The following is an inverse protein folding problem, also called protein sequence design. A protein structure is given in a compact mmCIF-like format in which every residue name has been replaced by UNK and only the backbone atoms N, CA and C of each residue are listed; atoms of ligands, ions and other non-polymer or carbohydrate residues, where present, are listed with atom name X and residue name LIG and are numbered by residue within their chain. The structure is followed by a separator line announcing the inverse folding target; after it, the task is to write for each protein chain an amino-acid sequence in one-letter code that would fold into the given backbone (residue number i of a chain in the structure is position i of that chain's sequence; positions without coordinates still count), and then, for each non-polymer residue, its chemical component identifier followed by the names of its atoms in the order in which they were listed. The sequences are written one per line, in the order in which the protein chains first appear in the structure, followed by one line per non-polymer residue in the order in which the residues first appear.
data_IF_656150393407
#
_entry.id   IF_656150393407
#
_cell.length_a   1.000
_cell.length_b   1.000
_cell.length_c   1.000
_cell.angle_alpha   90.00
_cell.angle_beta   90.00
_cell.angle_gamma   90.00
#
_symmetry.space_group_name_H-M   'P 1'
#
loop_
_entity.id
_entity.type
_entity.pdbx_description
1 polymer ?
#
# COMPACT_ATOMS: atom_id res chain seq x y z
N UNK A 1 14.30 -9.50 -24.52
CA UNK A 1 15.83 -9.50 -24.66
C UNK A 1 16.18 -9.48 -25.79
N UNK A 2 15.56 -10.54 -26.95
CA UNK A 2 16.31 -10.80 -28.49
C UNK A 2 14.97 -10.08 -29.34
N UNK A 3 15.29 -8.83 -29.23
CA UNK A 3 14.20 -7.62 -30.14
C UNK A 3 13.19 -8.25 -30.50
N UNK A 4 12.15 -9.08 -30.12
CA UNK A 4 10.39 -9.79 -30.03
C UNK A 4 9.76 -8.61 -29.64
N UNK A 5 8.99 -8.36 -29.90
CA UNK A 5 7.64 -7.53 -29.64
C UNK A 5 6.70 -8.39 -28.27
N UNK A 6 6.69 -7.70 -27.53
CA UNK A 6 5.11 -8.14 -26.57
C UNK A 6 4.24 -8.75 -27.35
N UNK A 7 3.19 -9.71 -27.80
CA UNK A 7 2.19 -10.08 -28.36
C UNK A 7 0.74 -9.71 -26.96
N UNK A 8 -0.05 -9.16 -27.69
CA UNK A 8 -1.05 -8.69 -26.13
C UNK A 8 -1.93 -8.05 -27.17
N UNK A 9 -3.42 -8.70 -26.67
CA UNK A 9 -4.59 -7.74 -26.73
C UNK A 9 -4.55 -6.38 -26.38
N UNK A 10 -5.41 -5.44 -26.93
CA UNK A 10 -5.57 -3.94 -26.79
C UNK A 10 -6.75 -4.15 -25.56
N UNK A 11 -5.63 -4.00 -24.65
CA UNK A 11 -6.46 -4.14 -23.12
C UNK A 11 -7.85 -2.99 -22.89
N UNK A 12 -7.96 -3.04 -22.15
CA UNK A 12 -9.65 -2.29 -21.95
C UNK A 12 -8.80 -1.29 -20.48
N UNK A 13 -9.04 0.15 -20.63
CA UNK A 13 -8.24 0.87 -19.68
C UNK A 13 -9.61 1.43 -18.51
N UNK A 14 -9.26 1.29 -17.09
CA UNK A 14 -10.00 1.04 -15.98
C UNK A 14 -9.50 2.11 -15.36
N UNK A 15 -10.29 3.88 -15.54
CA UNK A 15 -9.58 5.00 -14.63
C UNK A 15 -10.34 4.83 -13.48
N UNK A 16 -9.57 5.15 -12.75
CA UNK A 16 -9.24 5.27 -11.08
C UNK A 16 -9.06 6.96 -10.49
N UNK A 17 -10.07 7.53 -10.28
CA UNK A 17 -10.37 9.10 -9.91
C UNK A 17 -9.89 8.93 -8.54
N UNK A 18 -8.73 9.75 -8.54
CA UNK A 18 -8.55 10.25 -6.71
C UNK A 18 -8.73 11.73 -6.58
N UNK A 19 -9.42 12.15 -5.86
CA UNK A 19 -9.87 13.53 -5.17
C UNK A 19 -9.38 13.48 -3.73
N UNK A 20 -9.60 14.65 -3.32
CA UNK A 20 -8.99 15.36 -1.91
C UNK A 20 -7.79 14.73 -1.73
N UNK A 21 -7.74 14.66 -0.54
CA UNK A 21 -6.30 14.48 0.22
C UNK A 21 -6.36 13.12 1.06
N UNK A 22 -5.09 12.57 1.57
CA UNK A 22 -5.36 12.08 2.58
C UNK A 22 -5.66 12.07 4.35
N UNK A 23 -6.53 12.30 5.38
CA UNK A 23 -6.28 12.63 6.47
C UNK A 23 -5.40 12.34 7.09
N UNK A 24 -4.56 13.60 7.87
CA UNK A 24 -3.35 12.90 9.19
C UNK A 24 -3.45 11.42 9.48
N UNK A 25 -2.18 10.77 9.97
CA UNK A 25 -2.23 9.72 10.34
C UNK A 25 -2.72 8.40 9.52
N UNK A 26 -3.46 8.69 8.03
CA UNK A 26 -3.24 7.99 7.00
C UNK A 26 -2.26 7.36 6.57
N UNK A 27 -1.74 6.59 5.83
CA UNK A 27 -0.47 6.51 4.91
C UNK A 27 -1.24 5.62 3.99
N UNK A 28 -0.22 5.64 3.10
CA UNK A 28 -0.10 5.46 1.51
C UNK A 28 -0.98 3.47 1.29
N UNK A 29 -0.41 2.73 3.09
CA UNK A 29 -0.91 1.69 3.14
C UNK A 29 -2.50 1.18 2.61
N UNK A 30 -2.79 2.07 3.88
CA UNK A 30 -4.45 2.44 3.67
C UNK A 30 -4.66 2.61 2.82
N UNK A 31 -4.31 3.16 2.12
CA UNK A 31 -4.87 3.86 0.24
C UNK A 31 -4.84 2.46 -0.57
N UNK A 32 -3.59 2.36 -0.45
CA UNK A 32 -3.46 0.64 -1.56
C UNK A 32 -4.43 -0.45 -1.43
N UNK A 33 -4.37 -0.58 0.31
CA UNK A 33 -5.71 -1.72 0.29
C UNK A 33 -6.84 -1.33 0.49
N UNK A 34 -7.38 0.07 0.42
CA UNK A 34 -8.65 0.55 -0.26
C UNK A 34 -9.00 0.01 -1.48
N UNK A 35 -7.84 0.83 -2.34
CA UNK A 35 -7.72 0.73 -4.06
C UNK A 35 -7.95 -0.47 -4.24
N UNK A 36 -7.05 -1.71 -3.62
CA UNK A 36 -6.59 -2.88 -4.03
C UNK A 36 -8.84 -3.30 -4.03
N UNK A 37 -9.10 -2.88 -2.71
CA UNK A 37 -10.56 -3.74 -2.87
C UNK A 37 -11.57 -3.38 -3.47
N UNK A 38 -11.41 -2.17 -3.62
CA UNK A 38 -12.11 -1.27 -4.92
C UNK A 38 -12.20 -2.30 -6.00
N UNK A 39 -10.78 -2.30 -6.44
CA UNK A 39 -10.28 -2.85 -7.66
C UNK A 39 -10.70 -3.85 -7.93
N UNK A 40 -10.55 -4.83 -7.20
CA UNK A 40 -11.11 -6.69 -6.97
C UNK A 40 -12.39 -6.47 -7.03
N UNK A 41 -13.33 -6.03 -6.40
CA UNK A 41 -14.43 -5.86 -6.36
C UNK A 41 -15.35 -5.31 -7.73
N UNK A 42 -14.48 -4.72 -8.34
CA UNK A 42 -14.98 -4.25 -9.93
C UNK A 42 -14.24 -5.05 -10.84
N UNK A 43 -13.24 -5.83 -10.72
CA UNK A 43 -13.02 -6.93 -11.53
C UNK A 43 -12.06 -6.20 -13.14
N UNK A 44 -10.79 -6.43 -12.49
CA UNK A 44 -9.44 -5.80 -13.63
C UNK A 44 -8.41 -6.72 -14.00
N UNK A 45 -9.17 -7.70 -13.93
CA UNK A 45 -8.49 -9.04 -14.28
C UNK A 45 -7.80 -8.91 -15.46
N UNK A 46 -6.78 -8.89 -16.53
CA UNK A 46 -6.17 -8.38 -17.79
C UNK A 46 -6.65 -7.14 -18.66
N UNK A 47 -6.82 -5.98 -17.73
CA UNK A 47 -7.12 -4.52 -17.87
C UNK A 47 -5.88 -3.81 -17.46
N UNK A 48 -6.13 -2.38 -17.97
CA UNK A 48 -4.85 -1.56 -17.64
C UNK A 48 -6.18 -0.73 -16.37
N UNK A 49 -4.98 -0.25 -14.99
CA UNK A 49 -5.58 0.68 -14.30
C UNK A 49 -4.78 2.33 -14.38
N UNK A 50 -5.45 2.89 -14.69
CA UNK A 50 -4.94 4.45 -14.89
C UNK A 50 -5.24 5.53 -13.97
N UNK A 51 -4.65 5.88 -12.97
CA UNK A 51 -5.06 6.16 -12.06
C UNK A 51 -4.84 8.03 -12.56
N UNK A 52 -5.88 9.11 -11.83
CA UNK A 52 -5.98 9.98 -12.41
C UNK A 52 -6.80 11.07 -11.54
N UNK A 53 -7.22 12.16 -11.83
CA UNK A 53 -7.44 13.01 -10.43
C UNK A 53 -6.84 14.12 -10.23
N UNK A 54 -7.50 15.27 -9.46
CA UNK A 54 -6.35 16.51 -8.85
C UNK A 54 -5.75 15.50 -7.31
N UNK A 55 -6.48 14.77 -7.27
CA UNK A 55 -5.99 14.35 -5.75
C UNK A 55 -4.08 13.47 -6.07
N UNK A 56 -3.89 13.71 -7.22
CA UNK A 56 -2.69 13.50 -7.05
C UNK A 56 -1.36 14.49 -7.11
N UNK A 57 -1.91 15.69 -7.14
CA UNK A 57 -1.43 16.78 -7.25
C UNK A 57 -0.68 16.59 -5.98
N UNK A 58 -1.15 15.81 -5.37
CA UNK A 58 -0.49 16.19 -3.36
C UNK A 58 -0.50 14.63 -3.12
N UNK A 59 -0.47 13.46 -4.00
CA UNK A 59 0.08 12.39 -3.64
C UNK A 59 1.25 11.53 -4.44
N UNK A 60 2.46 12.03 -2.60
CA UNK A 60 3.91 11.50 -3.20
C UNK A 60 4.21 10.52 -4.37
N UNK A 61 5.39 11.02 -5.04
CA UNK A 61 5.44 9.49 -5.71
C UNK A 61 5.91 7.94 -5.46
N UNK A 62 6.26 7.97 -4.21
CA UNK A 62 6.42 6.86 -3.22
C UNK A 62 5.08 6.08 -3.19
N UNK A 63 4.29 6.31 -2.50
CA UNK A 63 2.65 6.62 -2.36
C UNK A 63 2.17 5.82 -3.95
N UNK A 64 2.60 6.55 -5.08
CA UNK A 64 1.47 6.10 -6.13
C UNK A 64 2.71 4.80 -7.09
N UNK A 65 3.76 4.89 -6.35
CA UNK A 65 4.55 3.34 -6.95
C UNK A 65 4.66 2.62 -5.75
N UNK A 66 3.77 2.74 -4.28
CA UNK A 66 3.08 1.69 -3.29
C UNK A 66 1.90 1.37 -4.14
N UNK A 67 0.98 2.10 -4.58
CA UNK A 67 -0.42 1.65 -5.33
C UNK A 67 -0.43 0.78 -6.74
N UNK A 68 0.70 1.15 -7.71
CA UNK A 68 0.92 0.76 -8.72
C UNK A 68 2.03 -0.84 -8.64
N UNK A 69 2.76 -1.14 -8.05
CA UNK A 69 3.50 -2.22 -6.61
C UNK A 69 2.42 -3.14 -6.98
N UNK A 70 1.25 -3.10 -6.21
CA UNK A 70 -0.27 -3.73 -5.95
C UNK A 70 -1.03 -4.15 -7.12
N UNK A 71 -0.50 -4.00 -8.32
CA UNK A 71 -1.19 -4.31 -9.66
C UNK A 71 -1.55 -5.81 -9.31
N UNK A 72 -0.79 -6.67 -9.32
CA UNK A 72 -1.22 -8.00 -9.20
C UNK A 72 -2.17 -8.49 -7.97
N UNK A 73 -1.94 -7.73 -7.12
CA UNK A 73 -2.76 -7.78 -5.73
C UNK A 73 -4.23 -7.63 -6.59
N UNK A 74 -4.15 -6.53 -7.15
CA UNK A 74 -6.00 -6.15 -7.79
C UNK A 74 -6.22 -7.04 -8.97
N UNK A 75 -5.28 -7.62 -9.96
CA UNK A 75 -5.58 -8.71 -10.66
C UNK A 75 -5.03 -7.55 -12.22
N UNK A 76 -4.70 -6.43 -12.14
CA UNK A 76 -4.72 -5.43 -13.22
C UNK A 76 -3.11 -6.00 -13.94
N UNK A 77 -3.25 -5.59 -15.04
CA UNK A 77 -2.11 -5.77 -15.99
C UNK A 77 -0.83 -4.71 -15.63
N UNK A 78 -1.04 -3.51 -15.88
CA UNK A 78 -0.83 -2.71 -14.81
C UNK A 78 -1.47 -1.37 -14.09
N UNK A 79 -0.86 -0.85 -13.08
CA UNK A 79 -1.16 0.24 -12.32
C UNK A 79 -0.52 1.60 -12.94
N UNK A 80 -0.78 2.33 -13.62
CA UNK A 80 -0.14 3.38 -14.31
C UNK A 80 -0.54 5.04 -13.65
N UNK A 81 0.39 5.94 -13.31
CA UNK A 81 0.26 7.03 -13.43
C UNK A 81 1.06 8.42 -13.97
N UNK A 82 0.27 8.80 -14.39
CA UNK A 82 0.81 9.65 -15.53
C UNK A 82 1.88 10.66 -15.70
N UNK A 83 3.33 10.81 -16.26
CA UNK A 83 4.05 11.80 -16.15
C UNK A 83 3.52 13.40 -15.70
N UNK A 84 3.99 13.77 -14.14
CA UNK A 84 3.84 15.39 -14.16
C UNK A 84 4.84 16.09 -13.22
N UNK A 85 4.24 16.96 -12.34
CA UNK A 85 5.52 17.53 -11.82
C UNK A 85 6.28 16.96 -10.53
N UNK A 86 5.02 15.93 -10.03
CA UNK A 86 5.77 14.94 -8.86
C UNK A 86 6.88 14.07 -9.76
N UNK A 87 6.56 13.38 -10.35
CA UNK A 87 7.29 12.63 -11.55
C UNK A 87 8.66 13.36 -11.29
N UNK A 88 8.72 14.51 -11.89
CA UNK A 88 10.18 15.27 -11.99
C UNK A 88 10.62 16.28 -10.76
N UNK A 89 10.00 16.18 -9.83
CA UNK A 89 10.33 16.57 -8.20
C UNK A 89 11.20 15.76 -7.84
N UNK A 90 10.64 14.15 -8.36
CA UNK A 90 11.26 12.73 -7.43
C UNK A 90 12.44 12.33 -8.60
N UNK A 91 12.68 12.46 -9.67
CA UNK A 91 13.70 12.33 -10.21
C UNK A 91 14.67 13.59 -9.57
N UNK A 92 14.42 14.67 -9.77
CA UNK A 92 15.51 15.53 -8.96
C UNK A 92 15.99 14.96 -7.71
N UNK A 93 15.00 14.11 -6.57
CA UNK A 93 15.59 14.30 -5.29
C UNK A 93 16.28 12.87 -5.23
N UNK A 94 16.26 11.92 -6.37
CA UNK A 94 16.76 11.15 -6.44
C UNK A 94 18.00 11.18 -7.42
N UNK A 95 17.95 12.11 -7.44
CA UNK A 95 19.66 12.81 -8.38
C UNK A 95 19.58 12.31 -9.87
N UNK A 96 18.91 12.65 -10.58
CA UNK A 96 18.70 12.84 -11.98
C UNK A 96 19.38 14.17 -12.09
N UNK A 97 20.32 14.71 -13.25
CA UNK A 97 20.29 15.88 -13.71
C UNK A 97 19.38 17.04 -14.20
N UNK A 98 19.80 17.91 -13.80
CA UNK A 98 18.99 19.30 -14.62
C UNK A 98 18.85 19.25 -15.81
N UNK A 99 19.22 18.52 -16.63
CA UNK A 99 19.26 18.47 -18.09
C UNK A 99 18.22 17.51 -18.27
N UNK A 100 18.47 16.21 -18.08
CA UNK A 100 17.74 15.25 -18.09
C UNK A 100 16.23 14.98 -17.52
N UNK A 101 16.05 15.73 -16.71
CA UNK A 101 14.55 16.06 -15.92
C UNK A 101 14.34 17.19 -16.94
N UNK A 102 14.96 18.13 -17.20
CA UNK A 102 14.44 18.97 -18.38
C UNK A 102 13.85 17.92 -20.12
N UNK A 103 14.81 17.26 -20.32
CA UNK A 103 14.33 16.17 -21.37
C UNK A 103 13.06 15.91 -21.27
N UNK A 104 12.72 15.41 -20.31
CA UNK A 104 11.79 14.39 -19.59
C UNK A 104 10.57 14.98 -19.82
N UNK A 105 10.68 16.59 -19.18
CA UNK A 105 9.30 17.41 -19.21
C UNK A 105 8.82 18.00 -20.84
N UNK A 106 10.07 18.27 -21.29
CA UNK A 106 10.15 18.83 -22.73
C UNK A 106 9.37 17.79 -23.32
N UNK A 107 9.89 16.48 -23.59
CA UNK A 107 9.59 15.11 -24.52
C UNK A 107 8.29 14.88 -24.05
N UNK A 108 7.84 14.73 -22.45
CA UNK A 108 6.50 14.08 -22.02
C UNK A 108 5.23 14.97 -22.21
N UNK A 109 5.63 16.42 -22.13
CA UNK A 109 4.79 17.53 -23.02
C UNK A 109 4.35 17.74 -24.62
N UNK A 110 5.65 17.08 -25.42
CA UNK A 110 5.80 17.33 -26.94
C UNK A 110 4.92 15.83 -27.26
N UNK A 111 4.77 14.75 -26.26
CA UNK A 111 4.13 13.83 -26.95
C UNK A 111 2.63 13.51 -26.31
N UNK A 112 2.22 14.59 -25.35
CA UNK A 112 0.78 14.31 -24.91
C UNK A 112 0.89 13.46 -23.94
N UNK A 113 1.65 13.27 -23.23
CA UNK A 113 2.13 12.16 -22.18
C UNK A 113 1.64 12.93 -21.21
N UNK A 114 2.20 14.19 -20.98
CA UNK A 114 2.08 15.26 -19.57
C UNK A 114 0.54 15.62 -19.32
N UNK A 115 0.24 15.05 -17.73
CA UNK A 115 -0.84 15.44 -17.13
C UNK A 115 -0.78 16.88 -16.64
N UNK A 116 -2.14 17.04 -16.39
CA UNK A 116 -2.21 18.63 -15.84
C UNK A 116 -3.94 18.35 -14.97
N UNK A 117 -3.52 19.33 -14.31
CA UNK A 117 -4.87 19.50 -13.23
C UNK A 117 -6.02 19.78 -14.25
N UNK A 118 -7.08 18.88 -13.70
CA UNK A 118 -8.17 18.93 -14.28
C UNK A 118 -8.08 17.97 -15.56
N UNK A 119 -7.40 17.21 -15.93
CA UNK A 119 -8.11 16.32 -16.91
C UNK A 119 -7.97 15.36 -16.58
N UNK A 120 -9.84 14.64 -17.29
CA UNK A 120 -10.32 13.98 -17.85
C UNK A 120 -10.67 12.88 -18.97
N UNK A 121 -9.19 11.97 -18.68
CA UNK A 121 -9.48 11.07 -20.34
C UNK A 121 -10.38 9.94 -20.15
N UNK A 122 -10.55 9.59 -21.27
CA UNK A 122 -12.15 9.11 -21.59
C UNK A 122 -11.37 6.95 -21.46
N UNK A 123 -11.81 6.89 -20.25
CA UNK A 123 -11.98 5.52 -20.29
C UNK A 123 -13.14 4.53 -20.30
N UNK A 124 -12.76 3.09 -20.57
CA UNK A 124 -13.73 1.50 -21.23
C UNK A 124 -14.28 2.05 -19.53
N UNK A 125 -14.05 2.29 -18.56
CA UNK A 125 -14.76 2.13 -16.94
C UNK A 125 -13.91 2.92 -15.77
N UNK A 126 -15.01 3.67 -15.28
CA UNK A 126 -13.98 4.06 -14.28
C UNK A 126 -14.46 4.19 -12.67
N UNK A 127 -14.01 4.23 -11.78
CA UNK A 127 -14.03 4.09 -10.14
C UNK A 127 -13.57 5.77 -9.76
N UNK A 128 -14.29 5.92 -8.92
CA UNK A 128 -13.75 7.50 -7.88
C UNK A 128 -13.48 7.00 -6.56
N UNK A 129 -12.55 7.65 -5.74
CA UNK A 129 -12.04 7.30 -4.58
C UNK A 129 -12.05 8.98 -4.00
N UNK A 130 -12.75 9.48 -2.91
CA UNK A 130 -12.00 10.58 -2.16
C UNK A 130 -10.83 9.80 -1.02
N UNK A 131 -9.91 10.75 -1.19
CA UNK A 131 -8.96 10.06 -0.68
C UNK A 131 -8.76 10.60 0.92
N UNK A 132 -9.75 11.56 0.93
CA UNK A 132 -10.58 11.76 2.83
C UNK A 132 -11.30 11.00 3.83
N UNK A 133 -11.86 9.52 2.58
CA UNK A 133 -12.95 9.01 3.07
C UNK A 133 -11.98 7.69 3.39
N UNK A 134 -10.63 7.50 3.22
CA UNK A 134 -9.55 6.86 3.90
C UNK A 134 -9.33 6.46 4.99
N UNK A 135 -9.09 5.24 5.85
CA UNK A 135 -9.59 4.71 6.99
C UNK A 135 -7.87 4.12 7.45
N UNK A 136 -7.18 4.01 8.50
CA UNK A 136 -6.52 3.10 8.50
C UNK A 136 -7.12 1.57 8.72
N UNK A 137 -6.25 0.40 8.14
CA UNK A 137 -6.94 -0.16 7.71
C UNK A 137 -5.90 -1.34 7.96
N UNK A 138 -6.02 -2.72 7.61
CA UNK A 138 -5.48 -4.29 7.79
C UNK A 138 -5.82 -4.92 6.87
N UNK A 139 -4.89 -5.86 6.25
CA UNK A 139 -5.48 -6.97 5.12
C UNK A 139 -4.78 -8.21 5.91
N UNK A 140 -5.77 -9.17 5.68
CA UNK A 140 -5.82 -10.66 5.47
C UNK A 140 -7.13 -11.29 6.87
N UNK A 141 -7.37 -12.60 6.53
CA UNK A 141 -6.61 -13.44 7.24
C UNK A 141 -5.25 -14.08 6.42
N UNK A 142 -6.11 -14.15 4.86
CA UNK A 142 -5.81 -15.31 4.34
C UNK A 142 -5.19 -14.84 2.69
N UNK A 143 -5.63 -13.33 2.44
CA UNK A 143 -5.73 -12.38 0.96
C UNK A 143 -5.51 -11.01 1.22
N UNK A 144 -4.78 -10.41 0.47
CA UNK A 144 -4.61 -9.22 0.32
C UNK A 144 -5.65 -8.14 0.35
N UNK A 145 -6.70 -8.26 -0.45
CA UNK A 145 -8.09 -8.12 -0.84
C UNK A 145 -8.70 -7.40 0.24
N UNK A 146 -8.88 -8.82 1.25
CA UNK A 146 -9.49 -8.83 2.74
C UNK A 146 -9.22 -8.03 3.65
N UNK A 147 -9.29 -6.46 3.30
CA UNK A 147 -9.15 -5.35 3.98
C UNK A 147 -10.12 -5.03 5.37
N UNK A 148 -9.50 -4.70 6.44
CA UNK A 148 -10.57 -4.77 7.55
C UNK A 148 -9.78 -3.24 8.10
N UNK A 149 -11.01 -2.69 8.88
CA UNK A 149 -10.58 -1.34 8.91
C UNK A 149 -10.18 -1.36 10.41
N UNK A 150 -9.05 -0.75 10.85
CA UNK A 150 -8.30 -1.01 12.07
C UNK A 150 -9.06 -0.66 13.31
N UNK A 151 -10.10 -0.06 13.40
CA UNK A 151 -11.11 -0.55 14.55
C UNK A 151 -11.76 -1.46 14.63
N UNK A 152 -12.17 -2.71 13.79
CA UNK A 152 -12.95 -3.67 13.65
C UNK A 152 -11.71 -5.16 13.91
N UNK A 153 -10.81 -5.02 13.80
CA UNK A 153 -10.03 -6.09 13.77
C UNK A 153 -10.30 -6.61 15.10
N UNK A 154 -10.02 -6.45 15.45
CA UNK A 154 -10.51 -7.18 16.76
C UNK A 154 -11.56 -7.80 16.87
N UNK A 155 -13.23 -7.05 16.65
CA UNK A 155 -14.43 -8.12 15.96
C UNK A 155 -13.68 -9.22 14.75
N UNK A 156 -13.45 -8.62 14.09
CA UNK A 156 -13.10 -9.63 12.37
C UNK A 156 -12.05 -10.65 12.98
N UNK A 157 -11.25 -10.37 14.13
CA UNK A 157 -10.37 -11.77 14.31
C UNK A 157 -11.04 -12.58 15.07
N UNK A 158 -12.02 -12.20 16.05
CA UNK A 158 -12.91 -12.89 16.89
C UNK A 158 -14.15 -13.92 16.32
N UNK A 159 -14.38 -13.21 15.09
CA UNK A 159 -15.39 -13.93 14.63
C UNK A 159 -14.97 -15.45 13.62
N UNK A 160 -13.75 -14.77 13.01
CA UNK A 160 -13.14 -15.71 12.15
C UNK A 160 -12.39 -16.53 13.28
N UNK A 161 -12.35 -16.73 13.86
CA UNK A 161 -11.70 -17.62 15.51
C UNK A 161 -13.25 -18.58 15.46
N UNK A 162 -14.48 -17.89 15.94
CA UNK A 162 -15.02 -18.86 15.89
C UNK A 162 -15.82 -19.36 14.54
N UNK A 163 -15.90 -18.91 13.17
CA UNK A 163 -15.71 -19.98 12.20
C UNK A 163 -14.79 -21.36 12.32
N UNK A 164 -13.88 -20.72 12.92
CA UNK A 164 -12.87 -21.99 12.72
C UNK A 164 -13.27 -23.24 13.41
N UNK A 165 -13.36 -22.48 15.42
CA UNK A 165 -13.82 -23.59 16.23
C UNK A 165 -15.01 -24.39 15.98
N UNK A 166 -15.87 -23.69 15.12
CA UNK A 166 -17.09 -24.93 14.66
C UNK A 166 -16.92 -26.28 14.13
N UNK A 167 -15.06 -26.35 13.75
CA UNK A 167 -14.02 -27.58 13.41
C UNK A 167 -13.92 -28.16 14.27
N UNK A 168 -13.35 -27.87 15.25
CA UNK A 168 -12.84 -28.32 16.98
C UNK A 168 -13.35 -27.41 17.80
N UNK A 169 -13.77 -27.40 19.16
CA UNK A 169 -14.26 -27.11 19.96
C UNK A 169 -12.50 -27.17 20.82
N UNK A 170 -11.94 -26.27 21.09
CA UNK A 170 -10.48 -25.97 22.18
C UNK A 170 -10.97 -24.83 23.15
N UNK A 171 -10.78 -25.12 24.36
CA UNK A 171 -10.51 -24.05 24.94
C UNK A 171 -9.71 -23.46 24.63
N UNK A 172 -9.61 -22.07 24.41
CA UNK A 172 -8.48 -21.00 24.12
C UNK A 172 -8.12 -20.54 25.16
N UNK A 173 -7.18 -20.80 25.92
CA UNK A 173 -6.06 -20.69 26.77
C UNK A 173 -4.91 -20.27 26.75
N UNK A 174 -4.43 -19.52 27.19
CA UNK A 174 -2.76 -19.15 26.99
C UNK A 174 -2.10 -20.08 27.22
N UNK A 175 -0.73 -20.36 26.61
CA UNK A 175 -0.02 -20.99 27.04
C UNK A 175 1.25 -20.87 27.94
N UNK A 176 1.25 -21.33 28.79
CA UNK A 176 2.96 -21.03 29.32
C UNK A 176 3.81 -21.35 29.10
N UNK A 177 5.18 -20.64 29.06
CA UNK A 177 6.50 -20.80 28.41
C UNK A 177 7.73 -20.24 28.82
N UNK A 178 8.61 -20.59 29.53
CA UNK A 178 9.69 -20.46 29.63
C UNK A 178 10.54 -19.23 28.54
N UNK A 179 11.38 -18.19 28.63
CA UNK A 179 11.86 -17.88 27.40
C UNK A 179 13.19 -17.66 28.65
N UNK A 180 14.20 -17.41 28.00
CA UNK A 180 15.50 -16.73 29.31
C UNK A 180 15.37 -16.75 31.08
N UNK A 181 14.79 -17.60 30.98
CA UNK A 181 14.68 -18.54 32.52
C UNK A 181 13.07 -17.68 32.90
N UNK A 182 12.82 -17.22 32.38
CA UNK A 182 11.28 -15.74 32.69
C UNK A 182 10.43 -16.73 32.09
N UNK A 183 9.24 -17.02 32.85
CA UNK A 183 7.88 -17.33 32.80
C UNK A 183 7.42 -17.13 32.24
N UNK A 184 6.59 -16.48 30.50
CA UNK A 184 5.50 -15.84 29.98
C UNK A 184 4.03 -16.74 30.04
N UNK A 185 2.88 -16.10 29.44
CA UNK A 185 2.28 -16.57 29.13
C UNK A 185 1.79 -15.53 27.50
N UNK A 186 1.65 -16.59 26.72
CA UNK A 186 1.65 -16.62 24.83
C UNK A 186 -0.64 -16.76 24.79
N UNK A 187 -1.23 -15.80 24.65
CA UNK A 187 -2.55 -15.74 24.35
C UNK A 187 -2.92 -15.66 23.03
N UNK A 188 -4.08 -16.50 22.97
CA UNK A 188 -4.62 -16.52 21.33
C UNK A 188 -4.27 -15.08 20.57
N UNK A 189 -4.38 -14.82 19.02
CA UNK A 189 -3.98 -13.85 18.90
C UNK A 189 -2.62 -12.84 18.89
N UNK A 190 -2.00 -13.08 19.69
CA UNK A 190 -0.56 -12.52 20.22
C UNK A 190 0.49 -12.43 18.97
N UNK A 191 1.07 -11.56 18.71
CA UNK A 191 2.00 -11.09 17.53
C UNK A 191 3.14 -11.91 17.83
N UNK A 192 3.48 -12.91 17.28
CA UNK A 192 4.67 -13.80 17.05
C UNK A 192 5.36 -12.79 16.12
N UNK A 193 5.29 -12.55 15.01
CA UNK A 193 6.15 -11.78 14.08
C UNK A 193 5.44 -10.56 13.84
N UNK A 194 6.66 -9.28 13.75
CA UNK A 194 6.59 -8.24 13.61
C UNK A 194 7.42 -7.84 12.47
N UNK A 195 7.45 -7.83 11.21
CA UNK A 195 8.41 -7.59 9.99
C UNK A 195 7.74 -6.39 9.14
N UNK A 196 8.37 -5.00 9.13
CA UNK A 196 8.38 -3.86 8.13
C UNK A 196 9.62 -4.80 7.27
N UNK A 197 8.81 -4.79 6.19
CA UNK A 197 9.81 -5.41 4.92
C UNK A 197 8.45 -4.92 3.62
N UNK A 198 8.94 -5.56 2.45
CA UNK A 198 8.67 -5.78 1.52
C UNK A 198 8.90 -3.95 0.65
N UNK A 199 9.10 -4.19 -0.48
CA UNK A 199 9.24 -3.24 -1.22
C UNK A 199 8.53 -1.76 -1.43
N UNK A 200 7.02 -2.67 -1.55
CA UNK A 200 5.63 -1.62 -1.10
C UNK A 200 6.11 -0.81 -0.03
N UNK A 201 6.35 -1.03 1.20
CA UNK A 201 6.31 0.31 2.04
C UNK A 201 7.91 0.80 2.75
N UNK A 202 9.07 -0.70 2.43
CA UNK A 202 10.19 0.42 2.80
C UNK A 202 11.14 0.59 1.28
N UNK A 203 10.79 1.61 0.40
CA UNK A 203 10.89 2.50 -1.05
C UNK A 203 10.11 3.34 -0.40
N UNK A 204 8.97 3.09 0.63
CA UNK A 204 8.49 4.75 1.02
C UNK A 204 9.16 5.42 2.13
N UNK A 205 9.99 6.52 2.17
CA UNK A 205 10.53 6.78 2.87
C UNK A 205 9.65 7.56 4.21
N UNK A 206 8.76 8.58 3.99
CA UNK A 206 7.14 8.80 5.10
C UNK A 206 6.82 7.78 5.98
N UNK A 207 6.51 6.32 5.45
CA UNK A 207 6.22 5.45 6.61
C UNK A 207 7.18 4.70 7.23
N UNK A 208 7.89 4.94 6.51
CA UNK A 208 9.58 4.41 7.34
C UNK A 208 10.19 5.48 8.58
N UNK A 209 9.59 6.56 7.94
CA UNK A 209 10.14 8.08 8.95
C UNK A 209 8.85 7.84 10.21
N UNK A 210 7.71 7.94 9.63
CA UNK A 210 6.80 7.41 10.29
C UNK A 210 6.77 6.39 11.67
N UNK A 211 7.20 5.19 11.14
CA UNK A 211 7.50 4.23 12.27
C UNK A 211 8.78 4.11 13.12
N UNK A 212 9.62 5.10 12.49
CA UNK A 212 10.75 5.52 13.39
C UNK A 212 10.23 6.52 14.40
N UNK A 213 9.80 7.32 14.07
CA UNK A 213 9.24 8.53 15.15
C UNK A 213 8.17 8.07 16.26
N UNK A 214 7.18 7.11 15.66
CA UNK A 214 6.62 6.16 17.07
C UNK A 214 7.40 5.32 17.54
N UNK A 215 8.54 4.86 17.28
CA UNK A 215 9.31 4.10 18.12
C UNK A 215 9.87 4.66 18.84
N UNK A 216 10.44 5.85 18.94
CA UNK A 216 11.23 7.24 19.40
C UNK A 216 10.36 7.30 20.90
N UNK A 217 8.88 7.79 20.30
CA UNK A 217 7.96 7.84 21.48
C UNK A 217 7.90 6.93 22.50
N UNK A 218 7.23 5.90 21.58
CA UNK A 218 7.30 4.96 22.35
C UNK A 218 8.23 4.40 23.46
N UNK A 219 9.57 4.48 23.21
CA UNK A 219 10.79 4.06 24.23
C UNK A 219 10.56 5.44 25.02
N UNK A 220 10.74 6.78 25.05
CA UNK A 220 10.50 7.77 25.40
C UNK A 220 9.61 7.62 26.68
N UNK A 221 8.03 6.63 26.35
CA UNK A 221 7.05 6.72 27.22
C UNK A 221 7.19 4.83 27.74
N UNK A 222 8.62 4.51 27.70
CA UNK A 222 9.08 3.20 28.75
C UNK A 222 8.32 2.31 27.99
N UNK A 223 7.67 2.43 26.82
CA UNK A 223 7.11 0.99 26.35
C UNK A 223 7.98 0.37 25.81
N UNK A 224 7.79 -1.02 25.75
CA UNK A 224 8.96 -2.46 25.28
C UNK A 224 7.84 -3.44 24.62
N UNK A 225 8.64 -3.69 23.46
CA UNK A 225 8.21 -5.52 22.71
C UNK A 225 7.87 -6.40 23.71
N UNK A 226 6.87 -7.02 23.39
CA UNK A 226 6.75 -8.56 24.18
C UNK A 226 7.78 -9.39 23.84
N UNK A 227 8.50 -9.66 24.56
CA UNK A 227 9.65 -10.83 23.80
C UNK A 227 9.46 -11.57 23.79
N UNK A 228 8.36 -12.33 23.10
CA UNK A 228 7.84 -13.58 22.31
C UNK A 228 8.11 -12.93 20.87
N UNK A 229 8.01 -11.68 20.95
CA UNK A 229 7.85 -10.69 19.26
C UNK A 229 9.08 -11.04 18.43
N UNK A 230 8.83 -11.86 17.65
CA UNK A 230 10.23 -11.61 16.37
C UNK A 230 9.87 -10.26 15.29
N UNK A 231 10.82 -9.55 15.63
CA UNK A 231 10.54 -8.04 15.31
C UNK A 231 12.15 -8.31 14.17
N UNK A 232 11.49 -7.76 12.90
CA UNK A 232 12.72 -7.37 11.64
C UNK A 232 12.32 -6.25 11.08
N UNK A 233 13.61 -5.62 10.56
CA UNK A 233 13.31 -4.48 9.51
C UNK A 233 14.11 -4.78 8.19
N UNK A 234 13.55 -4.89 7.04
CA UNK A 234 14.57 -5.20 6.04
C UNK A 234 14.24 -3.99 4.87
N UNK A 235 15.29 -3.76 5.19
CA UNK A 235 15.08 -2.03 3.69
C UNK A 235 15.45 -2.50 2.45
N UNK A 236 14.99 -2.05 1.42
CA UNK A 236 15.03 -2.46 0.04
C UNK A 236 16.12 -1.70 -0.53
N UNK A 237 16.16 -0.52 -0.28
CA UNK A 237 17.85 -0.24 -0.91
C UNK A 237 18.69 0.37 0.50
N UNK A 238 19.83 0.78 0.80
CA UNK A 238 20.77 1.41 0.72
C UNK A 238 21.05 3.23 0.49
#
# INVERSE_FOLDING_TARGET
MLGQPVSMLIPDVVGFKLTGKLREGITATDLVLTVTQMLRKHGVVGKFVEFYGDGLDTLPLADRATIANMAPEYGATCGFFPIDGVTLEYMRLSGRSSEQVALVEAYAKAQGMWRNTGDEPVFTSTLALDMGEVEASLAGRNVPQDRVALADVPKAFAASTELEVNTAQKDSRPIDYVMNGHQYQLPDGAVAIAAITSCTNTSNPSVLMAAGLLAKKAVTLGLKRQPWVKASLALALK
#
